data_IF_596349530821
#
_entry.id   IF_596349530821
#
_cell.length_a   1.000
_cell.length_b   1.000
_cell.length_c   1.000
_cell.angle_alpha   90.00
_cell.angle_beta   90.00
_cell.angle_gamma   90.00
#
_symmetry.space_group_name_H-M   'P 1'
#
loop_
_entity.id
_entity.type
_entity.pdbx_description
1 polymer ?
#
# COMPACT_ATOMS: atom_id res chain seq x y z
N UNK A 1 12.74 43.60 -13.14
CA UNK A 1 14.42 43.18 -12.44
C UNK A 1 13.84 41.75 -12.18
N UNK A 2 15.14 40.57 -12.11
CA UNK A 2 14.45 39.07 -12.13
C UNK A 2 15.13 38.41 -11.64
N UNK A 3 15.33 38.30 -9.95
CA UNK A 3 16.37 37.86 -9.28
C UNK A 3 16.22 36.49 -8.97
N UNK A 4 17.03 35.79 -10.14
CA UNK A 4 17.16 34.24 -10.03
C UNK A 4 18.26 33.78 -8.72
N UNK A 5 17.66 33.61 -7.44
CA UNK A 5 18.55 33.24 -6.48
C UNK A 5 18.58 31.77 -6.34
N UNK A 6 19.49 31.07 -7.01
CA UNK A 6 19.93 30.00 -6.73
C UNK A 6 20.43 29.64 -5.53
N UNK A 7 20.17 28.82 -4.74
CA UNK A 7 20.42 27.79 -3.50
C UNK A 7 21.20 26.97 -3.47
N UNK A 8 22.59 26.59 -3.86
CA UNK A 8 23.50 25.77 -3.81
C UNK A 8 23.36 25.77 -2.08
N UNK A 9 22.81 24.26 -1.69
CA UNK A 9 22.71 23.55 -0.09
C UNK A 9 24.23 22.59 -0.30
N UNK A 10 25.19 23.14 0.36
CA UNK A 10 26.44 22.52 0.60
C UNK A 10 26.65 21.38 1.87
N UNK A 11 26.14 20.04 1.15
CA UNK A 11 26.11 19.40 2.10
C UNK A 11 27.17 18.66 2.70
N UNK A 12 27.65 19.03 4.15
CA UNK A 12 28.62 19.12 5.44
C UNK A 12 28.61 17.64 5.21
N UNK A 13 29.19 16.57 4.25
CA UNK A 13 29.35 15.18 5.20
C UNK A 13 30.12 14.95 6.47
N UNK A 14 29.67 15.24 7.58
CA UNK A 14 29.99 14.78 8.74
C UNK A 14 30.49 13.14 8.50
N UNK A 15 31.63 12.95 9.07
CA UNK A 15 32.41 11.41 9.11
C UNK A 15 32.11 11.09 10.82
N UNK A 16 31.34 10.23 10.47
CA UNK A 16 31.38 9.62 12.17
C UNK A 16 32.60 8.05 12.24
N UNK A 17 33.62 8.30 12.94
CA UNK A 17 34.42 7.44 13.07
C UNK A 17 34.00 6.19 14.04
N UNK A 18 33.69 5.51 13.98
CA UNK A 18 33.06 4.30 14.89
C UNK A 18 34.33 3.78 15.44
N UNK A 19 34.24 3.84 17.19
CA UNK A 19 34.86 3.12 18.19
C UNK A 19 34.09 2.39 18.70
N UNK A 20 34.51 1.05 18.04
CA UNK A 20 34.43 -0.71 18.81
C UNK A 20 35.32 -0.80 19.80
N UNK A 21 33.98 -0.95 20.50
CA UNK A 21 34.18 -1.86 21.95
C UNK A 21 33.37 -2.69 22.12
N UNK A 22 34.44 -4.30 22.30
CA UNK A 22 34.01 -5.37 22.27
C UNK A 22 33.82 -5.56 23.75
N UNK A 23 32.68 -5.46 24.93
CA UNK A 23 32.50 -6.06 25.77
C UNK A 23 31.70 -7.50 25.79
N UNK A 24 32.57 -8.78 26.51
CA UNK A 24 32.47 -9.77 26.44
C UNK A 24 31.31 -10.55 27.71
N UNK A 25 30.44 -10.60 28.06
CA UNK A 25 30.09 -11.51 29.38
C UNK A 25 28.37 -12.48 28.36
N UNK A 26 28.50 -13.72 28.70
CA UNK A 26 27.46 -14.95 28.51
C UNK A 26 26.88 -13.94 29.99
N UNK A 27 25.66 -14.32 30.08
CA UNK A 27 25.25 -15.83 30.61
C UNK A 27 23.23 -15.65 30.27
N UNK A 28 23.15 -17.14 30.24
CA UNK A 28 21.77 -17.17 30.06
C UNK A 28 20.66 -17.61 30.93
N UNK A 29 19.51 -17.32 31.19
CA UNK A 29 18.52 -17.43 32.25
C UNK A 29 17.04 -17.97 31.77
N UNK A 30 17.20 -18.77 30.68
CA UNK A 30 15.26 -18.74 30.66
C UNK A 30 14.94 -19.32 31.80
N UNK A 31 14.09 -18.54 32.10
CA UNK A 31 12.89 -18.71 33.89
C UNK A 31 11.28 -18.96 32.76
N UNK A 32 11.04 -20.18 32.38
CA UNK A 32 9.65 -20.28 32.24
C UNK A 32 9.42 -21.45 33.34
N UNK A 33 7.83 -20.29 33.52
CA UNK A 33 6.86 -21.05 34.80
C UNK A 33 5.67 -20.85 34.21
N UNK A 34 5.48 -22.26 34.06
CA UNK A 34 3.92 -22.84 33.54
C UNK A 34 3.51 -22.95 35.86
N UNK A 35 2.09 -22.59 36.20
CA UNK A 35 1.64 -23.51 37.07
C UNK A 35 0.26 -23.46 36.61
N UNK A 36 -0.22 -24.68 36.59
CA UNK A 36 -2.10 -24.66 36.57
C UNK A 36 -3.04 -24.56 37.84
N UNK A 37 -3.96 -25.45 37.61
CA UNK A 37 -5.11 -25.48 38.26
C UNK A 37 -5.78 -24.35 39.16
N UNK A 38 -6.93 -24.84 40.08
CA UNK A 38 -7.94 -25.56 39.95
C UNK A 38 -9.12 -24.91 39.19
N UNK A 39 -10.19 -25.21 38.17
CA UNK A 39 -10.93 -26.60 38.39
C UNK A 39 -11.75 -26.79 39.24
N UNK A 40 -13.11 -27.21 38.79
CA UNK A 40 -14.08 -27.33 39.60
C UNK A 40 -15.11 -27.67 38.34
N UNK A 41 -15.44 -29.09 37.94
CA UNK A 41 -16.72 -29.73 37.24
C UNK A 41 -17.70 -29.25 37.44
N UNK A 42 -18.96 -29.31 35.93
CA UNK A 42 -19.75 -30.61 36.06
C UNK A 42 -20.06 -30.80 34.88
N UNK A 43 -19.75 -32.60 34.50
CA UNK A 43 -20.24 -32.73 33.51
C UNK A 43 -21.92 -33.29 33.93
N UNK A 44 -22.46 -34.29 33.65
CA UNK A 44 -22.27 -35.24 32.08
C UNK A 44 -23.60 -35.75 32.11
N UNK A 45 -24.22 -36.25 30.54
CA UNK A 45 -23.47 -36.86 29.38
C UNK A 45 -24.37 -37.49 28.63
N UNK A 46 -24.28 -38.32 27.43
CA UNK A 46 -25.10 -39.33 26.94
C UNK A 46 -26.39 -39.32 26.25
N UNK A 47 -26.68 -40.49 25.24
CA UNK A 47 -26.18 -40.96 24.26
C UNK A 47 -27.57 -40.91 23.55
N UNK A 48 -27.94 -42.07 22.42
CA UNK A 48 -26.80 -42.58 20.84
C UNK A 48 -28.29 -42.70 19.94
N UNK A 49 -27.79 -43.60 18.43
CA UNK A 49 -26.94 -43.61 17.73
C UNK A 49 -27.82 -43.75 16.53
N UNK A 50 -26.49 -44.41 15.61
CA UNK A 50 -27.26 -45.13 14.39
C UNK A 50 -28.19 -44.83 13.44
N UNK A 51 -27.45 -44.04 12.33
CA UNK A 51 -27.21 -44.72 10.97
C UNK A 51 -26.94 -45.49 10.38
N UNK A 52 -27.80 -45.63 8.92
CA UNK A 52 -27.56 -46.91 7.82
C UNK A 52 -26.34 -46.59 6.26
N UNK A 53 -25.85 -47.40 6.08
CA UNK A 53 -25.63 -47.31 4.70
C UNK A 53 -26.60 -47.41 3.38
N UNK A 54 -25.96 -47.39 1.94
CA UNK A 54 -25.42 -48.00 1.59
C UNK A 54 -24.96 -47.54 -0.26
N UNK A 55 -23.99 -48.14 -1.02
CA UNK A 55 -23.12 -47.92 -2.11
C UNK A 55 -23.75 -47.18 -3.36
N UNK A 56 -23.19 -47.59 -4.47
CA UNK A 56 -22.83 -47.81 -5.51
C UNK A 56 -23.46 -46.88 -6.84
N UNK A 57 -23.12 -47.28 -7.86
CA UNK A 57 -21.52 -47.12 -8.38
C UNK A 57 -21.66 -46.67 -10.26
N UNK A 58 -20.97 -46.09 -10.97
CA UNK A 58 -20.72 -46.46 -12.45
C UNK A 58 -21.94 -45.91 -13.57
N UNK A 59 -22.01 -45.45 -14.49
CA UNK A 59 -20.46 -45.44 -15.60
C UNK A 59 -20.96 -45.11 -16.98
N UNK A 60 -20.17 -44.20 -17.57
CA UNK A 60 -19.97 -43.77 -19.03
C UNK A 60 -21.33 -43.33 -19.71
N UNK A 61 -21.72 -43.08 -21.07
CA UNK A 61 -20.72 -42.65 -22.02
C UNK A 61 -21.55 -41.29 -22.80
N UNK A 62 -20.35 -40.54 -23.51
CA UNK A 62 -20.41 -39.90 -24.84
C UNK A 62 -21.35 -39.47 -25.62
N UNK A 63 -21.61 -38.37 -26.57
CA UNK A 63 -21.64 -38.21 -27.67
C UNK A 63 -21.41 -36.69 -28.16
N UNK A 64 -21.09 -35.62 -28.94
CA UNK A 64 -20.38 -36.27 -30.35
C UNK A 64 -20.32 -35.48 -30.73
N UNK A 65 -19.46 -34.55 -32.32
CA UNK A 65 -19.38 -34.11 -33.35
C UNK A 65 -19.45 -32.55 -33.38
N UNK A 66 -18.68 -31.72 -33.61
CA UNK A 66 -18.62 -31.30 -35.13
C UNK A 66 -19.66 -29.88 -35.26
N UNK A 67 -19.04 -28.90 -36.42
CA UNK A 67 -17.39 -28.83 -37.19
C UNK A 67 -17.25 -27.32 -37.70
N UNK A 68 -16.14 -27.41 -37.92
CA UNK A 68 -15.10 -26.45 -38.72
C UNK A 68 -15.33 -24.68 -38.68
N UNK A 69 -14.71 -23.65 -39.36
CA UNK A 69 -14.46 -23.12 -40.38
C UNK A 69 -14.81 -21.74 -40.18
N UNK A 70 -13.87 -20.46 -40.26
CA UNK A 70 -13.67 -19.81 -41.06
C UNK A 70 -14.13 -18.42 -41.39
N UNK A 71 -14.18 -17.43 -41.59
CA UNK A 71 -14.00 -16.65 -42.72
C UNK A 71 -12.58 -15.52 -42.11
N UNK A 72 -11.92 -15.16 -43.56
CA UNK A 72 -10.86 -14.45 -44.06
C UNK A 72 -11.14 -13.03 -43.55
N UNK A 73 -9.45 -12.16 -43.56
CA UNK A 73 -9.49 -11.03 -44.25
C UNK A 73 -10.52 -10.06 -45.38
N UNK A 74 -10.71 -8.99 -45.49
CA UNK A 74 -9.79 -8.02 -45.28
C UNK A 74 -10.69 -6.60 -45.25
N UNK A 75 -10.33 -5.32 -44.51
CA UNK A 75 -9.85 -4.02 -45.08
C UNK A 75 -9.07 -3.56 -44.07
N UNK A 76 -7.73 -2.80 -44.70
CA UNK A 76 -7.15 -1.94 -44.05
C UNK A 76 -7.48 -0.44 -43.66
N UNK A 77 -8.76 0.25 -42.95
CA UNK A 77 -8.84 1.47 -43.21
C UNK A 77 -7.92 2.43 -42.25
N UNK A 78 -6.38 2.78 -42.93
CA UNK A 78 -5.52 3.15 -42.57
C UNK A 78 -5.90 4.84 -42.05
N UNK A 79 -6.43 4.89 -40.85
CA UNK A 79 -6.81 6.27 -40.13
C UNK A 79 -5.55 6.27 -39.41
N UNK A 80 -4.57 6.88 -40.10
CA UNK A 80 -3.25 7.62 -39.55
C UNK A 80 -4.12 9.37 -38.92
N UNK A 81 -4.86 9.41 -37.64
CA UNK A 81 -5.08 10.37 -37.29
C UNK A 81 -3.94 11.01 -36.01
N UNK A 82 -3.52 11.71 -36.11
CA UNK A 82 -2.47 11.66 -34.63
C UNK A 82 -2.88 11.56 -33.29
N UNK A 83 -2.58 10.54 -32.71
CA UNK A 83 -2.64 10.47 -31.43
C UNK A 83 -2.15 11.62 -30.05
N UNK A 84 -3.08 12.09 -29.85
CA UNK A 84 -2.82 13.13 -28.80
C UNK A 84 -2.23 12.27 -27.36
N UNK A 85 -1.73 12.29 -27.13
CA UNK A 85 -1.36 11.58 -25.81
C UNK A 85 -1.10 12.47 -24.81
N UNK A 86 -2.43 12.99 -23.65
CA UNK A 86 -2.67 14.02 -22.96
C UNK A 86 -3.60 13.39 -21.42
N UNK A 87 -4.70 13.51 -22.22
CA UNK A 87 -5.81 13.28 -21.63
C UNK A 87 -5.83 12.65 -20.58
N UNK A 88 -5.44 11.45 -20.15
CA UNK A 88 -6.15 10.47 -18.88
C UNK A 88 -4.84 10.96 -17.71
N UNK A 89 -3.53 11.40 -17.89
CA UNK A 89 -2.67 11.78 -16.85
C UNK A 89 -3.19 13.02 -16.52
N UNK A 90 -3.57 13.83 -17.63
CA UNK A 90 -3.61 15.38 -17.25
C UNK A 90 -5.46 15.49 -16.15
N UNK A 91 -5.86 14.45 -16.27
CA UNK A 91 -7.46 14.48 -15.76
C UNK A 91 -6.62 14.14 -14.10
N UNK A 92 -6.45 12.76 -14.40
CA UNK A 92 -5.49 12.19 -12.80
C UNK A 92 -4.84 13.56 -12.08
N UNK A 93 -3.69 14.29 -12.84
CA UNK A 93 -2.98 15.33 -12.16
C UNK A 93 -4.23 16.17 -11.67
N UNK A 94 -5.22 16.58 -12.56
CA UNK A 94 -6.31 17.64 -12.53
C UNK A 94 -7.05 16.89 -10.90
N UNK A 95 -7.40 15.67 -11.01
CA UNK A 95 -7.96 15.21 -9.62
C UNK A 95 -6.84 15.22 -8.44
N UNK A 96 -5.85 14.97 -8.88
CA UNK A 96 -5.15 14.99 -7.28
C UNK A 96 -4.96 16.42 -6.71
N UNK A 97 -5.03 17.82 -7.96
CA UNK A 97 -4.97 18.64 -7.35
C UNK A 97 -6.28 18.97 -6.78
N UNK A 98 -7.24 18.48 -7.25
CA UNK A 98 -8.72 18.98 -6.37
C UNK A 98 -8.90 18.13 -5.16
N UNK A 99 -8.35 17.29 -5.14
CA UNK A 99 -8.16 16.25 -3.40
C UNK A 99 -7.22 17.08 -3.03
N UNK A 100 -5.66 18.01 -3.20
CA UNK A 100 -5.18 18.36 -2.62
C UNK A 100 -5.75 19.92 -2.31
N UNK A 101 -6.65 20.34 -2.96
CA UNK A 101 -7.19 22.13 -2.90
C UNK A 101 -8.47 21.26 -1.44
N UNK A 102 -8.76 20.19 -1.50
CA UNK A 102 -9.86 20.06 -0.52
C UNK A 102 -9.15 19.76 0.89
N UNK A 103 -8.50 19.33 0.88
CA UNK A 103 -7.23 19.28 2.13
C UNK A 103 -6.79 20.36 2.29
N UNK A 104 -6.68 21.44 1.96
CA UNK A 104 -5.82 22.76 1.80
C UNK A 104 -7.01 23.22 2.69
N UNK A 105 -8.37 23.30 2.55
CA UNK A 105 -9.54 24.02 2.59
C UNK A 105 -10.50 23.56 3.60
N UNK A 106 -10.03 22.36 4.29
CA UNK A 106 -10.54 21.43 5.46
C UNK A 106 -10.83 22.17 6.56
N UNK A 107 -11.79 22.30 7.39
CA UNK A 107 -11.88 23.12 8.70
C UNK A 107 -10.84 22.01 9.86
N UNK A 108 -9.37 22.58 9.95
CA UNK A 108 -9.06 22.35 11.34
C UNK A 108 -9.66 21.61 12.54
N UNK A 109 -9.20 20.75 12.95
CA UNK A 109 -10.44 20.38 14.20
C UNK A 109 -9.64 21.05 15.62
N UNK A 110 -10.24 20.69 16.66
CA UNK A 110 -9.80 21.50 17.75
C UNK A 110 -9.21 20.91 19.17
N UNK A 111 -9.61 19.30 19.21
CA UNK A 111 -9.06 18.36 20.10
C UNK A 111 -8.00 17.43 19.36
N UNK A 112 -7.29 17.23 20.15
CA UNK A 112 -6.11 16.56 19.59
C UNK A 112 -6.48 14.79 18.88
N UNK A 113 -7.89 14.39 19.22
CA UNK A 113 -8.54 13.12 18.87
C UNK A 113 -9.01 13.30 17.96
N UNK A 114 -9.60 14.02 17.30
CA UNK A 114 -10.34 14.86 16.22
C UNK A 114 -9.01 15.45 14.96
N UNK A 115 -8.03 16.29 15.10
CA UNK A 115 -7.21 16.04 14.61
C UNK A 115 -6.50 14.66 13.98
N UNK A 116 -6.27 13.65 15.30
CA UNK A 116 -5.47 12.32 14.39
C UNK A 116 -6.68 11.54 13.54
N UNK A 117 -8.01 11.71 13.91
CA UNK A 117 -8.95 11.23 13.51
C UNK A 117 -9.07 11.90 11.66
N UNK A 118 -9.19 13.24 11.89
CA UNK A 118 -8.55 14.02 10.62
C UNK A 118 -7.46 13.55 9.52
N UNK A 119 -6.21 13.56 10.13
CA UNK A 119 -4.99 13.48 9.61
C UNK A 119 -5.13 11.46 9.36
N UNK A 120 -6.36 10.49 9.94
CA UNK A 120 -6.08 9.42 9.45
C UNK A 120 -6.97 9.18 8.57
N UNK A 121 -8.44 9.86 8.48
CA UNK A 121 -8.93 9.84 6.88
C UNK A 121 -8.61 10.58 5.80
N UNK A 122 -7.57 11.78 6.14
CA UNK A 122 -6.52 12.31 4.83
C UNK A 122 -5.93 11.19 4.85
N UNK A 123 -5.12 10.43 5.04
CA UNK A 123 -4.10 9.83 5.00
C UNK A 123 -5.00 8.05 4.03
N UNK A 124 -6.21 7.67 4.54
CA UNK A 124 -7.25 6.96 4.11
C UNK A 124 -7.28 7.84 2.45
N UNK A 125 -7.78 8.85 2.12
CA UNK A 125 -8.21 9.35 1.11
C UNK A 125 -7.38 9.41 0.39
N UNK A 126 -6.02 9.44 0.43
CA UNK A 126 -4.57 9.42 -0.18
C UNK A 126 -4.26 7.67 -0.67
N UNK A 127 -4.22 7.11 0.11
CA UNK A 127 -4.15 5.66 -0.03
C UNK A 127 -4.94 4.82 -0.71
N UNK A 128 -6.13 5.00 -0.96
CA UNK A 128 -7.15 4.64 -1.76
C UNK A 128 -6.98 5.03 -2.97
N UNK A 129 -6.84 6.65 -3.13
CA UNK A 129 -6.20 7.20 -4.77
C UNK A 129 -4.97 6.75 -5.39
N UNK A 130 -3.96 6.01 -3.92
CA UNK A 130 -2.40 5.78 -4.50
C UNK A 130 -2.95 3.97 -5.82
N UNK A 131 -3.57 3.16 -4.93
CA UNK A 131 -4.05 2.31 -5.03
C UNK A 131 -4.39 2.19 -5.88
N UNK A 132 -6.09 2.70 -6.27
CA UNK A 132 -6.76 3.41 -8.11
C UNK A 132 -5.46 3.69 -9.16
N UNK A 133 -4.50 4.52 -8.97
CA UNK A 133 -3.32 4.85 -9.48
C UNK A 133 -2.66 3.44 -9.82
N UNK A 134 -2.30 3.19 -8.89
CA UNK A 134 -1.22 1.77 -9.08
C UNK A 134 -2.33 0.67 -9.92
N UNK A 135 -3.12 0.65 -10.12
CA UNK A 135 -4.09 -0.54 -10.52
C UNK A 135 -4.00 -0.08 -12.05
N UNK A 136 -4.38 1.46 -12.55
CA UNK A 136 -4.72 2.19 -13.54
C UNK A 136 -2.97 1.40 -14.29
N UNK A 137 -1.77 2.26 -13.63
CA UNK A 137 -0.37 1.50 -14.10
C UNK A 137 -0.51 0.03 -14.60
N UNK A 138 -1.05 -1.23 -13.26
CA UNK A 138 -0.65 -2.47 -14.06
C UNK A 138 -1.35 -2.82 -15.07
N UNK A 139 -2.24 -1.93 -15.60
CA UNK A 139 -2.44 -2.19 -17.18
C UNK A 139 -1.85 -1.31 -18.14
N UNK A 140 -1.56 0.08 -18.12
CA UNK A 140 -0.74 0.67 -19.26
C UNK A 140 0.66 0.29 -19.38
N UNK A 141 1.26 -0.35 -18.18
CA UNK A 141 2.81 -0.59 -18.16
C UNK A 141 3.05 -1.72 -18.83
N UNK A 142 4.14 -2.04 -19.57
CA UNK A 142 4.69 -3.56 -20.51
C UNK A 142 5.16 -4.09 -18.74
N UNK A 143 5.02 -5.63 -19.27
CA UNK A 143 5.59 -6.48 -17.86
C UNK A 143 7.07 -6.02 -17.36
N UNK A 144 7.91 -5.60 -17.63
CA UNK A 144 9.37 -4.85 -17.63
C UNK A 144 9.36 -4.16 -16.47
N UNK A 145 8.41 -2.81 -16.65
CA UNK A 145 7.91 -1.60 -16.03
C UNK A 145 6.83 -1.83 -15.03
N UNK A 146 6.38 -2.90 -14.98
CA UNK A 146 5.24 -3.25 -13.86
C UNK A 146 5.80 -4.05 -13.14
N UNK A 147 6.90 -4.94 -13.52
CA UNK A 147 7.86 -6.15 -13.01
C UNK A 147 8.66 -4.66 -11.18
N UNK A 148 9.43 -3.63 -12.26
CA UNK A 148 10.08 -2.51 -11.16
C UNK A 148 9.12 -1.78 -10.76
N UNK A 149 7.73 -1.39 -10.98
CA UNK A 149 6.77 -0.47 -10.30
C UNK A 149 6.40 -1.40 -8.95
N UNK A 150 6.45 -2.39 -8.84
CA UNK A 150 5.99 -3.80 -8.31
C UNK A 150 7.34 -3.98 -6.57
N UNK A 151 8.49 -3.65 -7.32
CA UNK A 151 9.55 -3.36 -6.57
C UNK A 151 9.67 -2.24 -5.80
N UNK A 152 9.41 -1.01 -6.38
CA UNK A 152 9.16 0.36 -6.13
C UNK A 152 8.43 0.53 -4.80
N UNK A 153 7.31 0.22 -5.19
CA UNK A 153 6.06 0.03 -4.25
C UNK A 153 6.39 -0.35 -2.82
N UNK A 154 7.20 -1.41 -3.03
CA UNK A 154 7.83 -2.18 -1.39
C UNK A 154 8.44 -1.32 -0.87
N UNK A 155 9.65 -1.10 -2.14
CA UNK A 155 10.52 -0.01 -1.03
C UNK A 155 9.77 1.33 -0.33
N UNK A 156 9.16 1.64 -1.55
CA UNK A 156 8.16 2.91 -1.02
C UNK A 156 7.37 2.70 0.33
N UNK A 157 6.13 1.41 0.17
CA UNK A 157 5.80 1.54 1.74
C UNK A 157 6.79 1.36 3.05
N UNK A 158 7.88 0.15 2.62
CA UNK A 158 8.68 0.68 3.72
C UNK A 158 9.48 1.51 3.89
N UNK A 159 9.98 2.37 3.36
CA UNK A 159 10.58 4.36 3.51
C UNK A 159 9.62 4.57 3.94
N UNK A 160 7.90 5.17 3.72
CA UNK A 160 6.65 5.96 3.97
C UNK A 160 6.76 5.51 5.79
N UNK A 161 6.58 3.82 6.06
CA UNK A 161 6.15 3.64 7.58
C UNK A 161 7.68 3.90 8.57
N UNK A 162 8.65 4.09 8.17
CA UNK A 162 10.19 4.11 8.55
C UNK A 162 10.18 5.40 8.91
N UNK A 163 9.58 6.19 8.07
CA UNK A 163 9.55 7.91 7.75
C UNK A 163 8.68 8.76 8.81
N UNK A 164 7.75 8.02 8.87
CA UNK A 164 6.45 8.05 9.83
C UNK A 164 6.89 8.02 11.31
N UNK A 165 7.40 6.68 11.65
CA UNK A 165 7.81 6.38 12.64
C UNK A 165 9.07 7.30 13.28
N UNK A 166 9.70 7.84 12.09
CA UNK A 166 11.43 8.83 12.97
C UNK A 166 10.98 9.85 13.44
N UNK A 167 9.72 10.80 12.23
CA UNK A 167 9.16 11.98 12.48
C UNK A 167 8.15 11.84 13.70
N UNK A 168 7.05 10.59 14.45
CA UNK A 168 6.84 10.35 15.19
C UNK A 168 7.14 10.30 16.54
N UNK A 169 8.90 10.29 16.63
CA UNK A 169 9.91 10.05 17.76
C UNK A 169 10.21 11.42 18.31
N UNK A 170 9.80 12.10 17.54
CA UNK A 170 10.14 13.65 17.87
C UNK A 170 9.33 14.17 19.26
N UNK A 171 7.92 13.62 19.89
CA UNK A 171 7.02 13.78 20.31
C UNK A 171 6.87 12.38 21.39
N UNK A 172 7.55 11.42 21.15
CA UNK A 172 7.55 10.02 22.16
C UNK A 172 6.91 10.09 23.24
N UNK A 173 6.01 9.24 23.32
CA UNK A 173 5.37 9.65 24.65
C UNK A 173 4.28 10.99 24.91
N UNK A 174 3.88 11.54 24.34
CA UNK A 174 2.84 12.30 24.26
C UNK A 174 1.78 12.35 23.51
N UNK A 175 0.74 12.54 22.81
CA UNK A 175 -0.59 12.46 22.00
C UNK A 175 -0.20 13.01 20.30
N UNK A 176 0.80 14.08 20.52
CA UNK A 176 1.40 14.32 19.35
C UNK A 176 2.05 13.24 18.56
N UNK A 177 2.74 11.83 19.13
CA UNK A 177 3.07 11.21 18.54
C UNK A 177 2.76 10.26 17.40
N UNK A 178 1.21 10.05 17.69
CA UNK A 178 0.12 9.28 16.97
C UNK A 178 -0.01 10.35 15.42
N UNK A 179 -0.75 11.49 15.72
CA UNK A 179 -0.46 12.81 14.99
C UNK A 179 0.54 12.83 13.88
N UNK A 180 1.62 13.07 14.53
CA UNK A 180 2.83 13.10 13.82
C UNK A 180 3.05 11.82 12.56
N UNK A 181 3.05 10.57 13.13
CA UNK A 181 2.48 9.63 12.53
C UNK A 181 2.06 9.38 11.00
N UNK A 182 0.85 9.48 11.30
CA UNK A 182 -0.27 9.63 10.21
C UNK A 182 -0.95 10.51 9.42
N UNK A 183 -0.50 12.01 9.72
CA UNK A 183 0.09 13.08 9.22
C UNK A 183 1.12 12.96 8.56
N UNK A 184 2.51 12.26 8.87
CA UNK A 184 3.76 12.05 7.64
C UNK A 184 2.80 10.88 6.73
N UNK A 185 2.53 9.44 6.95
CA UNK A 185 1.72 8.52 6.41
C UNK A 185 0.68 9.06 5.46
N UNK A 186 -0.21 9.71 5.43
CA UNK A 186 -0.91 10.76 4.78
C UNK A 186 0.29 11.75 3.58
N UNK A 187 0.75 12.57 3.78
CA UNK A 187 1.57 13.54 3.20
C UNK A 187 2.78 12.64 2.21
N UNK A 188 3.21 11.54 2.72
CA UNK A 188 4.33 10.92 2.30
C UNK A 188 2.75 10.03 0.77
N UNK A 189 1.98 9.66 1.21
CA UNK A 189 1.29 9.10 0.13
C UNK A 189 0.35 9.93 -1.07
N UNK A 190 0.08 10.94 -0.70
CA UNK A 190 -0.17 12.51 -1.24
C UNK A 190 1.19 12.46 -2.50
N UNK A 191 2.31 12.73 -2.21
CA UNK A 191 3.52 12.84 -2.71
C UNK A 191 3.97 11.72 -4.19
N UNK A 192 3.61 10.13 -3.18
CA UNK A 192 3.58 9.06 -4.34
C UNK A 192 2.33 9.03 -5.66
N UNK A 193 1.03 9.85 -4.88
CA UNK A 193 0.04 9.42 -5.97
C UNK A 193 0.75 10.82 -7.55
N UNK A 194 1.18 11.72 -7.00
CA UNK A 194 1.87 12.87 -8.02
C UNK A 194 3.12 11.98 -8.33
N UNK A 195 3.93 11.35 -8.08
CA UNK A 195 5.44 10.93 -8.54
C UNK A 195 4.46 9.61 -9.28
N UNK A 196 3.64 8.71 -8.79
CA UNK A 196 3.27 7.77 -9.79
C UNK A 196 2.70 8.41 -11.59
N UNK A 197 1.36 9.32 -11.18
CA UNK A 197 0.67 9.57 -12.29
C UNK A 197 2.28 10.64 -13.17
N UNK A 198 2.90 11.55 -12.65
CA UNK A 198 4.45 12.33 -13.51
C UNK A 198 4.99 11.06 -14.39
N UNK A 199 5.25 9.87 -13.31
CA UNK A 199 6.58 9.23 -14.04
C UNK A 199 6.11 8.09 -15.08
N UNK A 200 4.83 7.36 -15.00
CA UNK A 200 4.43 6.32 -15.31
C UNK A 200 3.34 6.53 -16.41
N UNK A 201 2.08 7.62 -15.87
CA UNK A 201 0.45 7.31 -17.09
C UNK A 201 1.41 8.38 -17.99
N UNK A 202 0.52 7.47 -19.22
CA UNK A 202 0.39 8.13 -20.53
C UNK A 202 -0.87 9.11 -21.13
#
# INVERSE_FOLDING_TARGET
MTTNRKYFIAILTVVVTLLAACGNSSDESKVESNNESSNSNSTQSVDNNTADTNENAETVTESADNSELNNQEDNASNSSLGSTPSNQKDEYLKQLNEMEEADRNEEAKTTMVEMEEQEAERYKKWDESLNEIYGVLMEQLNTKQRDQLREEQRKWIEHRDATAKESSLKYKGGSTESLEYVATQASLTKERCYELVAKYMK
#
